data_IF_223951906978
#
_entry.id   IF_223951906978
#
_cell.length_a   1.000
_cell.length_b   1.000
_cell.length_c   1.000
_cell.angle_alpha   90.00
_cell.angle_beta   90.00
_cell.angle_gamma   90.00
#
_symmetry.space_group_name_H-M   'P 1'
#
loop_
_entity.id
_entity.type
_entity.pdbx_description
1 polymer ?
#
# COMPACT_ATOMS: atom_id res chain seq x y z
N UNK A 1 11.47 15.06 -74.91
CA UNK A 1 12.36 16.13 -73.96
C UNK A 1 11.44 16.68 -73.39
N UNK A 2 9.86 17.05 -73.39
CA UNK A 2 8.79 17.55 -72.28
C UNK A 2 8.44 16.40 -70.87
N UNK A 3 8.98 15.28 -71.14
CA UNK A 3 8.04 14.69 -69.86
C UNK A 3 9.05 14.62 -68.93
N UNK A 4 10.87 14.86 -69.16
CA UNK A 4 11.89 14.63 -68.10
C UNK A 4 11.40 15.98 -67.16
N UNK A 5 11.22 16.89 -67.90
CA UNK A 5 10.76 18.47 -67.63
C UNK A 5 9.66 18.67 -65.98
N UNK A 6 8.73 17.91 -66.63
CA UNK A 6 7.33 18.21 -65.77
C UNK A 6 7.62 17.14 -64.67
N UNK A 7 8.43 15.94 -64.17
CA UNK A 7 8.88 15.21 -63.35
C UNK A 7 9.82 16.08 -62.26
N UNK A 8 10.51 16.90 -62.69
CA UNK A 8 11.41 17.69 -62.20
C UNK A 8 10.47 18.53 -61.12
N UNK A 9 10.01 19.55 -61.83
CA UNK A 9 8.67 20.12 -61.19
C UNK A 9 8.11 20.06 -60.15
N UNK A 10 7.42 18.31 -60.43
CA UNK A 10 6.94 17.95 -59.20
C UNK A 10 7.58 17.42 -58.02
N UNK A 11 9.06 16.95 -58.34
CA UNK A 11 10.28 16.49 -57.16
C UNK A 11 10.55 17.94 -56.33
N UNK A 12 10.65 19.28 -56.92
CA UNK A 12 10.74 20.32 -56.25
C UNK A 12 9.88 20.81 -55.22
N UNK A 13 8.28 20.85 -56.28
CA UNK A 13 7.31 20.57 -55.44
C UNK A 13 7.06 20.23 -54.15
N UNK A 14 7.22 18.30 -54.05
CA UNK A 14 7.62 17.68 -52.92
C UNK A 14 8.41 18.21 -52.13
N UNK A 15 9.45 18.28 -52.67
CA UNK A 15 10.76 18.77 -51.36
C UNK A 15 10.16 19.84 -50.85
N UNK A 16 10.16 20.77 -51.13
CA UNK A 16 9.02 22.28 -50.94
C UNK A 16 8.38 22.08 -49.90
N UNK A 17 7.33 21.16 -50.25
CA UNK A 17 6.35 21.20 -49.29
C UNK A 17 7.01 20.61 -48.16
N UNK A 18 7.77 19.22 -48.08
CA UNK A 18 8.10 18.32 -47.14
C UNK A 18 8.95 19.51 -46.10
N UNK A 19 10.11 20.63 -46.75
CA UNK A 19 10.27 21.65 -45.73
C UNK A 19 9.73 22.22 -45.29
N UNK A 20 8.20 22.51 -45.82
CA UNK A 20 8.10 23.33 -44.89
C UNK A 20 7.35 22.76 -43.80
N UNK A 21 6.73 21.34 -43.45
CA UNK A 21 6.40 20.31 -42.72
C UNK A 21 7.63 20.46 -41.83
N UNK A 22 8.97 20.30 -42.26
CA UNK A 22 9.93 20.52 -41.12
C UNK A 22 9.98 21.96 -40.07
N UNK A 23 9.44 23.00 -40.82
CA UNK A 23 9.31 24.20 -40.24
C UNK A 23 8.69 24.47 -39.48
N UNK A 24 7.32 23.90 -39.42
CA UNK A 24 6.10 24.15 -38.06
C UNK A 24 6.56 23.61 -36.62
N UNK A 25 8.08 23.29 -36.16
CA UNK A 25 8.47 23.46 -35.02
C UNK A 25 8.51 24.67 -34.33
N UNK A 26 7.92 25.06 -33.87
CA UNK A 26 7.61 26.47 -32.98
C UNK A 26 8.03 25.47 -31.81
N UNK A 27 9.32 26.63 -31.69
CA UNK A 27 9.99 26.46 -30.30
C UNK A 27 8.66 27.36 -29.35
N UNK A 28 8.14 26.76 -28.50
CA UNK A 28 7.57 27.68 -27.48
C UNK A 28 8.85 28.09 -26.27
N UNK A 29 9.20 29.22 -26.38
CA UNK A 29 10.04 29.27 -25.09
C UNK A 29 9.24 29.09 -24.21
N UNK A 30 10.52 27.53 -23.22
CA UNK A 30 9.75 27.10 -22.14
C UNK A 30 9.95 28.67 -21.03
N UNK A 31 8.81 28.15 -20.13
CA UNK A 31 8.22 28.85 -19.01
C UNK A 31 9.32 29.11 -18.21
N UNK A 32 10.08 29.82 -18.22
CA UNK A 32 11.62 30.27 -16.99
C UNK A 32 10.71 31.14 -16.06
N UNK A 33 10.54 30.34 -15.04
CA UNK A 33 9.75 30.88 -13.33
C UNK A 33 10.84 31.87 -12.94
N UNK A 34 10.85 32.94 -12.71
CA UNK A 34 11.76 34.13 -12.15
C UNK A 34 12.03 34.35 -10.14
N UNK A 35 10.85 33.39 -9.91
CA UNK A 35 11.10 33.04 -8.86
C UNK A 35 10.39 31.86 -7.80
N UNK A 36 10.40 31.69 -6.82
CA UNK A 36 9.41 30.42 -6.04
C UNK A 36 8.25 30.46 -6.01
N UNK A 37 7.62 31.47 -6.03
CA UNK A 37 5.99 31.66 -6.41
C UNK A 37 5.34 31.59 -7.69
N UNK A 38 6.32 32.11 -8.82
CA UNK A 38 6.12 31.96 -9.89
C UNK A 38 6.09 30.21 -10.76
N UNK A 39 7.23 29.98 -10.09
CA UNK A 39 7.27 28.29 -10.14
C UNK A 39 6.16 27.36 -9.60
N UNK A 40 5.86 28.00 -8.23
CA UNK A 40 4.55 26.76 -7.49
C UNK A 40 3.58 27.25 -8.31
N UNK A 41 3.01 28.62 -8.47
CA UNK A 41 1.76 28.88 -9.27
C UNK A 41 1.60 28.06 -11.08
N UNK A 42 2.51 28.34 -11.37
CA UNK A 42 2.78 27.05 -12.57
C UNK A 42 2.67 25.56 -12.43
N UNK A 43 3.33 25.06 -11.79
CA UNK A 43 3.89 23.74 -11.29
C UNK A 43 1.52 23.10 -10.98
N UNK A 44 1.30 23.91 -9.66
CA UNK A 44 -0.12 24.07 -9.55
C UNK A 44 -0.82 24.21 -10.55
N UNK A 45 -0.97 25.04 -11.90
CA UNK A 45 -1.86 24.95 -12.95
C UNK A 45 -1.74 23.97 -13.90
N UNK A 46 -0.34 23.37 -13.85
CA UNK A 46 -0.60 22.22 -14.47
C UNK A 46 -0.88 20.78 -13.80
N UNK A 47 -0.41 20.96 -12.64
CA UNK A 47 -0.81 20.01 -11.70
C UNK A 47 -2.56 19.51 -11.82
N UNK A 48 -3.64 20.72 -11.95
CA UNK A 48 -5.18 20.68 -12.00
C UNK A 48 -5.24 20.84 -13.25
N UNK A 49 -4.59 20.30 -14.07
CA UNK A 49 -4.32 20.06 -15.83
C UNK A 49 -4.38 18.42 -15.62
N UNK A 50 -3.61 18.03 -14.34
CA UNK A 50 -3.29 16.58 -14.41
C UNK A 50 -1.80 16.44 -15.65
N UNK A 51 -1.33 17.75 -15.92
CA UNK A 51 0.07 17.35 -16.78
C UNK A 51 1.09 17.28 -15.57
N UNK A 52 1.09 15.99 -15.09
CA UNK A 52 2.16 15.73 -14.10
C UNK A 52 3.45 16.26 -14.39
N UNK A 53 3.94 15.11 -15.57
CA UNK A 53 5.71 15.57 -15.71
C UNK A 53 5.93 16.95 -15.81
N UNK A 54 5.10 17.70 -16.21
CA UNK A 54 5.44 19.47 -16.65
C UNK A 54 5.59 19.76 -15.00
N UNK A 55 4.00 19.68 -14.09
CA UNK A 55 4.17 20.26 -12.91
C UNK A 55 5.38 19.57 -12.53
N UNK A 56 5.85 18.63 -12.22
CA UNK A 56 6.60 17.73 -11.41
C UNK A 56 8.12 18.28 -11.77
N UNK A 57 7.83 18.92 -13.20
CA UNK A 57 9.34 20.00 -12.97
C UNK A 57 9.64 21.31 -12.31
N UNK A 58 8.50 22.34 -12.03
CA UNK A 58 8.23 23.28 -11.60
C UNK A 58 8.33 22.90 -10.24
N UNK A 59 8.00 21.91 -9.85
CA UNK A 59 8.26 21.62 -8.42
C UNK A 59 9.65 21.31 -7.89
N UNK A 60 10.27 20.31 -8.36
CA UNK A 60 11.85 20.24 -8.99
C UNK A 60 12.57 21.57 -8.66
N UNK A 61 12.24 22.27 -9.67
CA UNK A 61 12.39 23.81 -10.00
C UNK A 61 12.59 24.39 -8.34
N UNK A 62 11.76 24.48 -7.57
CA UNK A 62 11.44 25.03 -6.17
C UNK A 62 12.10 24.54 -5.27
N UNK A 63 12.36 23.31 -5.12
CA UNK A 63 13.41 22.44 -4.47
C UNK A 63 15.15 22.23 -4.89
N UNK A 64 15.39 22.58 -6.06
CA UNK A 64 16.56 22.78 -6.38
C UNK A 64 16.74 24.24 -6.37
N UNK A 65 16.48 25.26 -6.70
CA UNK A 65 16.85 26.50 -7.05
C UNK A 65 16.07 27.47 -5.61
N UNK A 66 15.23 27.13 -5.08
CA UNK A 66 14.88 27.81 -4.02
C UNK A 66 14.52 26.82 -3.01
N UNK A 67 15.59 26.35 -2.43
CA UNK A 67 14.88 25.30 -1.12
C UNK A 67 14.71 25.89 0.49
N UNK A 68 15.07 27.32 0.38
CA UNK A 68 14.44 27.92 1.78
C UNK A 68 13.35 28.53 1.85
N UNK A 69 12.75 28.70 0.58
CA UNK A 69 11.30 29.39 0.23
C UNK A 69 10.21 29.04 0.58
N UNK A 70 9.29 29.42 0.87
CA UNK A 70 7.97 28.97 2.22
C UNK A 70 7.26 27.96 0.98
N UNK A 71 7.55 27.58 -0.74
CA UNK A 71 6.83 26.91 -1.05
C UNK A 71 7.87 25.54 -0.96
N UNK A 72 9.08 25.27 -0.43
CA UNK A 72 9.65 23.94 -0.77
C UNK A 72 8.97 22.68 -0.48
N UNK A 73 8.40 23.13 1.06
CA UNK A 73 7.33 21.79 1.57
C UNK A 73 6.21 21.75 0.46
N UNK A 74 5.42 22.60 0.27
CA UNK A 74 4.51 22.49 -0.85
C UNK A 74 5.02 21.68 -2.19
N UNK A 75 6.34 22.24 -2.60
CA UNK A 75 6.73 21.26 -3.56
C UNK A 75 6.67 19.67 -3.54
N UNK A 76 7.28 19.66 -2.27
CA UNK A 76 7.61 18.36 -1.75
C UNK A 76 6.69 17.05 -1.63
N UNK A 77 5.42 18.04 -1.04
CA UNK A 77 4.27 17.62 -0.89
C UNK A 77 3.39 17.16 -1.97
N UNK A 78 3.64 18.07 -3.23
CA UNK A 78 2.73 18.28 -4.45
C UNK A 78 3.80 17.02 -5.31
N UNK A 79 4.98 17.03 -5.46
CA UNK A 79 5.53 15.50 -6.11
C UNK A 79 4.89 14.18 -5.46
N UNK A 80 4.97 14.63 -4.20
CA UNK A 80 4.38 12.73 -3.72
C UNK A 80 2.92 12.44 -3.88
N UNK A 81 1.94 14.04 -4.27
CA UNK A 81 0.69 13.70 -4.59
C UNK A 81 0.60 13.45 -6.42
N UNK A 82 1.66 13.65 -7.09
CA UNK A 82 1.98 13.21 -8.42
C UNK A 82 2.26 11.99 -8.57
N UNK A 83 3.36 11.58 -7.78
CA UNK A 83 3.13 9.46 -7.77
C UNK A 83 2.35 9.35 -7.40
N UNK A 84 1.28 9.67 -6.21
CA UNK A 84 0.28 9.05 -5.74
C UNK A 84 -0.56 8.91 -7.51
N UNK A 85 -1.32 9.81 -7.92
CA UNK A 85 -2.49 10.22 -8.76
C UNK A 85 -1.72 9.49 -9.71
N UNK A 86 -0.32 8.99 -10.32
CA UNK A 86 0.37 8.42 -10.97
C UNK A 86 0.27 6.66 -10.96
N UNK A 87 -0.10 6.26 -9.69
CA UNK A 87 -0.41 5.04 -9.02
C UNK A 87 1.07 4.09 -8.98
N UNK A 88 2.09 5.40 -8.86
CA UNK A 88 3.46 5.09 -8.67
C UNK A 88 3.94 5.04 -6.80
N UNK A 89 3.11 4.37 -6.47
CA UNK A 89 2.77 4.18 -5.53
C UNK A 89 4.28 4.10 -4.26
N UNK A 90 4.57 3.60 -4.66
CA UNK A 90 6.51 3.49 -3.80
C UNK A 90 7.06 4.73 -4.07
N UNK A 91 6.95 5.89 -5.25
CA UNK A 91 7.42 6.81 -5.26
C UNK A 91 7.11 7.96 -4.54
N UNK A 92 5.36 7.90 -4.49
CA UNK A 92 4.78 8.60 -3.47
C UNK A 92 5.15 7.91 -2.09
N UNK A 93 4.86 7.42 -1.57
CA UNK A 93 5.50 6.94 -0.04
C UNK A 93 7.01 7.61 0.22
N UNK A 94 8.04 7.37 -0.87
CA UNK A 94 8.98 7.94 0.00
C UNK A 94 8.88 9.26 -0.16
N UNK A 95 8.18 10.11 -1.21
CA UNK A 95 8.40 11.59 -1.30
C UNK A 95 7.66 12.10 -0.09
N UNK A 96 6.16 11.35 0.36
CA UNK A 96 5.89 11.53 1.34
C UNK A 96 6.62 11.37 3.21
N UNK A 97 7.47 10.56 3.12
CA UNK A 97 8.00 10.59 3.91
C UNK A 97 9.47 11.02 4.31
N UNK A 98 9.38 11.54 2.90
CA UNK A 98 10.61 12.92 2.50
C UNK A 98 10.77 13.92 3.13
N UNK A 99 8.91 14.40 3.25
CA UNK A 99 8.63 15.43 3.53
C UNK A 99 8.63 15.73 5.16
N UNK A 100 8.20 15.03 5.79
CA UNK A 100 8.63 15.04 7.87
C UNK A 100 10.05 14.70 7.62
N UNK A 101 10.84 14.31 6.79
CA UNK A 101 12.12 14.06 7.41
C UNK A 101 12.82 15.51 6.79
N UNK A 102 12.38 16.24 5.85
CA UNK A 102 12.96 17.40 5.18
C UNK A 102 12.15 18.96 5.53
N UNK A 103 10.97 18.57 6.28
CA UNK A 103 10.07 19.68 6.52
C UNK A 103 9.24 19.23 7.76
N UNK A 104 9.70 18.91 8.85
CA UNK A 104 8.71 18.73 10.06
C UNK A 104 8.07 19.66 11.01
N UNK A 105 8.44 20.97 10.25
CA UNK A 105 7.34 21.94 10.25
C UNK A 105 6.18 22.21 9.71
N UNK A 106 6.42 21.54 8.34
CA UNK A 106 5.38 21.66 7.60
C UNK A 106 3.95 21.40 7.86
N UNK A 107 2.85 21.84 7.38
CA UNK A 107 1.25 21.76 7.73
C UNK A 107 0.81 20.29 6.98
N UNK A 108 1.65 19.68 6.23
CA UNK A 108 1.34 18.16 5.20
C UNK A 108 1.81 17.56 5.91
N UNK A 109 2.66 17.61 6.73
CA UNK A 109 3.23 16.02 7.79
C UNK A 109 2.25 15.20 8.30
N UNK A 110 1.24 15.47 9.50
CA UNK A 110 0.12 14.58 9.28
C UNK A 110 -0.45 13.80 7.97
N UNK A 111 -0.57 14.88 7.24
CA UNK A 111 -1.72 14.24 5.86
C UNK A 111 -0.28 13.37 5.32
N UNK A 112 0.57 13.95 5.24
CA UNK A 112 1.91 12.79 4.35
C UNK A 112 1.95 11.62 4.95
N UNK A 113 2.37 11.56 6.20
CA UNK A 113 2.30 10.21 7.19
C UNK A 113 1.14 9.00 6.72
N UNK A 114 -0.12 9.84 6.89
CA UNK A 114 -1.07 9.03 6.71
C UNK A 114 -0.98 8.85 5.13
N UNK A 115 -1.19 8.90 3.96
CA UNK A 115 -1.16 8.91 2.76
C UNK A 115 0.24 8.06 2.49
N UNK A 116 1.15 8.28 3.02
CA UNK A 116 2.37 7.19 2.99
C UNK A 116 2.09 5.84 3.08
N UNK A 117 1.25 5.19 4.87
CA UNK A 117 0.73 4.54 4.70
C UNK A 117 -0.22 4.08 3.69
N UNK A 118 -1.02 4.78 3.23
CA UNK A 118 -1.90 4.42 1.99
C UNK A 118 -1.47 4.12 0.92
N UNK A 119 -0.09 4.56 0.52
CA UNK A 119 0.33 4.00 -0.58
C UNK A 119 1.04 2.81 -0.04
N UNK A 120 1.51 2.22 0.53
CA UNK A 120 2.23 1.29 1.00
C UNK A 120 1.05 -0.12 1.11
N UNK A 121 -0.22 0.12 1.81
CA UNK A 121 -1.59 -0.18 1.66
C UNK A 121 -1.99 -0.62 0.62
N UNK A 122 -1.82 0.44 -0.63
CA UNK A 122 -2.25 -0.13 -1.93
C UNK A 122 -1.53 -1.45 -2.60
N UNK A 123 -0.30 -0.90 -2.36
CA UNK A 123 0.93 -1.98 -2.65
C UNK A 123 0.76 -3.66 -2.01
N UNK A 124 0.03 -3.82 -0.55
CA UNK A 124 -0.12 -5.18 -0.28
C UNK A 124 -0.50 -5.82 -1.35
N UNK A 125 -0.03 -6.79 -1.68
CA UNK A 125 -0.80 -8.22 -1.97
C UNK A 125 -1.83 -8.92 -2.02
N UNK A 126 -2.03 -10.26 -2.35
CA UNK A 126 -3.02 -11.12 -1.74
C UNK A 126 -2.11 -11.51 -0.70
N UNK A 127 -3.11 -12.21 0.25
CA UNK A 127 -1.58 -13.17 1.45
C UNK A 127 -1.53 -14.45 1.53
N UNK A 128 -1.24 -15.04 0.11
CA UNK A 128 -0.63 -15.82 -0.27
C UNK A 128 0.91 -15.53 -1.08
N UNK A 129 1.53 -14.08 -1.15
CA UNK A 129 2.28 -13.43 -1.89
C UNK A 129 2.71 -13.15 -0.25
N UNK A 130 4.26 -12.36 -0.81
CA UNK A 130 5.33 -11.80 0.09
C UNK A 130 4.32 -10.47 0.93
N UNK A 131 4.51 -10.35 1.87
CA UNK A 131 3.84 -9.56 3.21
C UNK A 131 4.91 -8.34 2.95
N UNK A 132 5.96 -8.08 2.43
CA UNK A 132 6.27 -6.67 3.23
C UNK A 132 6.14 -5.56 3.20
N UNK A 133 5.15 -4.84 1.98
CA UNK A 133 4.52 -3.55 2.30
C UNK A 133 3.27 -3.78 2.77
N UNK A 134 2.57 -5.25 3.12
CA UNK A 134 1.74 -5.12 4.41
C UNK A 134 2.17 -4.68 5.38
N UNK A 135 3.11 -4.75 6.29
CA UNK A 135 4.14 -5.15 7.09
C UNK A 135 4.57 -3.54 7.18
N UNK A 136 4.98 -3.27 6.19
CA UNK A 136 4.99 -1.80 6.27
C UNK A 136 4.04 -0.78 6.34
N UNK A 137 2.91 -1.25 5.67
CA UNK A 137 1.85 -0.49 5.56
C UNK A 137 1.38 -0.16 7.00
N UNK A 138 0.94 -1.28 8.14
CA UNK A 138 0.50 -1.35 9.17
C UNK A 138 2.12 -0.81 10.21
N UNK A 139 2.92 -1.12 9.86
CA UNK A 139 3.81 -0.08 10.82
C UNK A 139 3.99 1.92 10.36
N UNK A 140 3.67 2.28 9.31
CA UNK A 140 3.55 3.30 8.77
C UNK A 140 2.17 4.18 9.40
N UNK A 141 1.25 3.23 9.63
CA UNK A 141 -0.27 3.70 10.36
C UNK A 141 -0.12 3.74 11.29
N UNK A 142 0.63 2.26 12.27
CA UNK A 142 0.86 2.98 13.76
C UNK A 142 1.68 3.96 14.07
N UNK A 143 2.44 3.93 13.12
CA UNK A 143 3.16 5.16 13.48
C UNK A 143 2.57 6.71 13.39
N UNK A 144 1.96 6.95 12.30
CA UNK A 144 0.81 7.63 12.23
C UNK A 144 0.11 8.08 13.44
N UNK A 145 -0.69 7.14 14.08
CA UNK A 145 -1.87 7.21 15.23
C UNK A 145 -0.41 7.17 16.78
N UNK A 146 0.82 7.23 16.71
CA UNK A 146 1.67 7.16 17.64
C UNK A 146 1.65 9.16 17.60
N UNK A 147 1.87 9.93 16.58
CA UNK A 147 2.25 11.13 16.68
C UNK A 147 0.79 11.52 16.84
N UNK A 148 -0.55 11.06 16.00
CA UNK A 148 -1.65 12.07 16.16
C UNK A 148 -2.74 10.88 16.68
N UNK A 149 -2.99 11.11 18.15
CA UNK A 149 -3.88 10.04 18.71
C UNK A 149 -4.72 11.33 19.02
N UNK A 150 -5.58 11.65 18.10
CA UNK A 150 -6.54 12.60 18.08
C UNK A 150 -7.34 11.39 17.26
N UNK A 151 -8.67 11.03 17.81
CA UNK A 151 -9.73 10.28 17.31
C UNK A 151 -10.48 11.22 15.83
N UNK A 152 -9.53 11.39 14.90
CA UNK A 152 -10.33 11.77 13.68
C UNK A 152 -10.43 11.02 12.66
N UNK A 153 -11.34 11.18 11.67
CA UNK A 153 -11.75 10.40 10.34
C UNK A 153 -10.13 9.83 9.74
N UNK A 154 -8.85 10.07 9.71
CA UNK A 154 -7.52 10.10 9.35
C UNK A 154 -7.30 8.55 9.94
N UNK A 155 -7.68 8.35 11.30
CA UNK A 155 -6.97 7.83 12.48
C UNK A 155 -8.28 6.84 12.54
N UNK A 156 -9.06 6.96 12.19
CA UNK A 156 -10.40 5.65 12.39
C UNK A 156 -9.94 5.20 11.15
N UNK A 157 -9.66 5.30 9.66
CA UNK A 157 -9.59 5.10 8.39
C UNK A 157 -8.03 4.03 8.56
N UNK A 158 -6.98 4.81 9.19
CA UNK A 158 -6.05 3.79 9.84
C UNK A 158 -5.98 3.05 10.56
N UNK A 159 -6.82 2.79 11.63
CA UNK A 159 -7.28 1.67 12.11
C UNK A 159 -8.00 0.61 11.51
N UNK A 160 -9.11 1.28 10.57
CA UNK A 160 -9.40 0.16 9.86
C UNK A 160 -8.42 -0.42 8.79
N UNK A 161 -7.97 0.53 8.32
CA UNK A 161 -6.84 -0.49 7.71
C UNK A 161 -5.64 -0.86 7.95
N UNK A 162 -5.57 -0.92 9.74
CA UNK A 162 -4.54 -2.16 10.06
C UNK A 162 -5.29 -3.56 10.08
N UNK A 163 -6.31 -3.20 10.51
CA UNK A 163 -6.85 -4.43 11.05
C UNK A 163 -7.43 -5.12 9.53
N UNK A 164 -7.70 -4.71 8.52
CA UNK A 164 -8.00 -5.34 7.07
C UNK A 164 -6.49 -6.28 7.20
N UNK A 165 -5.24 -5.34 7.30
CA UNK A 165 -3.61 -5.99 6.76
C UNK A 165 -3.57 -7.19 7.82
N UNK A 166 -3.56 -7.08 9.19
CA UNK A 166 -3.72 -7.70 10.20
C UNK A 166 -4.65 -9.02 9.94
N UNK A 167 -5.94 -8.76 9.38
CA UNK A 167 -6.62 -9.88 9.23
C UNK A 167 -5.92 -10.96 7.82
N UNK A 168 -5.12 -9.94 6.31
CA UNK A 168 -4.61 -10.72 6.03
C UNK A 168 -3.50 -11.45 6.24
N UNK A 169 -2.31 -11.22 7.48
CA UNK A 169 -1.55 -11.93 7.53
C UNK A 169 -2.02 -13.12 8.19
N UNK A 170 -3.23 -12.89 9.34
CA UNK A 170 -3.91 -13.85 9.73
C UNK A 170 -4.07 -14.81 8.68
N UNK A 171 -4.89 -14.88 7.82
CA UNK A 171 -5.24 -15.34 6.87
C UNK A 171 -3.93 -16.48 6.18
N UNK A 172 -3.25 -15.65 6.41
CA UNK A 172 -1.37 -15.92 5.51
C UNK A 172 -1.67 -17.49 6.36
N UNK A 173 -1.22 -17.18 7.69
CA UNK A 173 -1.20 -18.06 8.92
C UNK A 173 -2.26 -19.40 8.70
N UNK A 174 -3.33 -19.05 8.68
CA UNK A 174 -4.39 -19.68 9.22
C UNK A 174 -4.86 -20.28 8.09
N UNK A 175 -4.32 -20.05 6.20
CA UNK A 175 -4.52 -21.31 5.63
C UNK A 175 -3.41 -21.94 5.47
N UNK A 176 -1.84 -21.29 5.72
CA UNK A 176 -1.37 -22.40 5.85
C UNK A 176 -0.82 -23.39 6.64
N UNK A 177 -1.67 -23.61 8.37
CA UNK A 177 -2.30 -24.46 8.54
C UNK A 177 -3.13 -24.97 8.45
N UNK A 178 -4.02 -25.03 7.64
CA UNK A 178 -5.12 -25.63 6.79
C UNK A 178 -4.50 -26.64 6.07
N UNK A 179 -3.20 -25.69 5.17
CA UNK A 179 -2.97 -27.04 4.01
C UNK A 179 -1.88 -27.54 4.50
N UNK A 180 -1.19 -27.47 6.22
CA UNK A 180 -0.58 -28.82 6.43
C UNK A 180 -1.78 -29.82 7.24
N UNK A 181 -2.65 -29.52 7.37
CA UNK A 181 -3.72 -29.91 8.06
C UNK A 181 -4.30 -30.97 6.71
N UNK A 182 -4.19 -30.30 5.79
CA UNK A 182 -4.61 -31.37 4.48
C UNK A 182 -3.72 -32.44 4.15
N UNK A 183 -2.33 -32.30 4.50
CA UNK A 183 -1.32 -32.83 4.39
C UNK A 183 -0.95 -33.69 5.09
N UNK A 184 -1.83 -33.96 6.13
CA UNK A 184 -1.63 -35.01 7.47
C UNK A 184 -0.46 -34.45 8.07
N UNK A 185 -0.04 -33.35 8.66
CA UNK A 185 1.01 -33.05 9.39
C UNK A 185 0.84 -32.24 10.52
N UNK A 186 0.36 -32.87 11.60
CA UNK A 186 -0.97 -31.99 12.97
C UNK A 186 0.46 -30.88 13.72
N UNK A 187 1.71 -31.58 13.58
CA UNK A 187 2.39 -30.71 14.57
C UNK A 187 2.97 -29.66 13.26
N UNK A 188 3.14 -29.94 12.14
CA UNK A 188 3.44 -28.32 11.27
C UNK A 188 2.06 -27.77 11.46
N UNK A 189 1.29 -28.16 11.39
CA UNK A 189 -0.35 -27.42 11.34
C UNK A 189 -0.48 -26.61 13.02
N UNK A 190 -0.38 -27.20 14.37
CA UNK A 190 0.06 -26.67 15.28
C UNK A 190 0.67 -25.47 15.38
N UNK A 191 2.17 -25.10 14.62
CA UNK A 191 2.74 -23.77 14.82
C UNK A 191 2.27 -23.07 13.94
N UNK A 192 1.13 -22.83 12.76
CA UNK A 192 0.53 -22.35 12.42
C UNK A 192 -0.11 -21.77 12.63
N UNK A 193 -1.49 -22.38 13.19
CA UNK A 193 -2.45 -21.89 14.67
C UNK A 193 -1.92 -21.02 15.43
N UNK A 194 -0.71 -21.52 16.32
CA UNK A 194 -0.45 -20.78 17.29
C UNK A 194 0.20 -19.42 16.73
N UNK A 195 0.89 -19.26 15.77
CA UNK A 195 1.47 -18.49 15.03
C UNK A 195 -0.15 -17.57 14.72
N UNK A 196 -1.16 -17.43 14.70
CA UNK A 196 -2.33 -16.69 14.67
C UNK A 196 -2.98 -16.38 15.79
N UNK A 197 -2.93 -17.28 17.03
CA UNK A 197 -3.36 -16.97 18.17
C UNK A 197 -2.71 -15.98 19.16
N UNK A 198 -1.25 -16.10 18.77
CA UNK A 198 -0.05 -15.62 19.48
C UNK A 198 0.15 -14.32 19.09
N UNK A 199 0.33 -14.12 17.26
CA UNK A 199 0.50 -12.92 16.54
C UNK A 199 -0.82 -11.67 16.28
N UNK A 200 -1.85 -12.86 16.14
CA UNK A 200 -3.42 -12.39 15.04
C UNK A 200 -4.70 -12.78 15.82
N UNK A 201 -4.25 -12.46 17.19
CA UNK A 201 -5.50 -12.77 18.08
C UNK A 201 -7.17 -11.95 18.30
N UNK A 202 -6.54 -10.38 17.15
CA UNK A 202 -7.22 -9.36 17.17
C UNK A 202 -8.17 -9.98 15.74
N UNK A 203 -7.98 -10.78 14.88
CA UNK A 203 -8.64 -11.07 13.80
C UNK A 203 -9.42 -12.03 13.68
N UNK A 204 -10.19 -12.01 12.97
CA UNK A 204 -11.13 -12.99 12.09
C UNK A 204 -10.75 -14.78 12.19
N UNK A 205 -9.42 -14.90 12.39
CA UNK A 205 -8.92 -16.15 12.29
C UNK A 205 -8.69 -16.58 13.59
N UNK A 206 -8.75 -15.72 14.93
CA UNK A 206 -8.62 -16.55 16.14
C UNK A 206 -9.60 -17.80 16.32
N UNK A 207 -10.80 -17.37 16.32
CA UNK A 207 -11.84 -18.36 16.53
C UNK A 207 -11.46 -20.00 15.78
N UNK A 208 -11.48 -19.84 14.55
CA UNK A 208 -11.14 -21.02 13.12
C UNK A 208 -9.97 -21.24 14.26
N UNK A 209 -8.84 -20.57 14.37
CA UNK A 209 -7.16 -21.19 14.08
C UNK A 209 -7.47 -22.09 16.09
N UNK A 210 -8.16 -21.69 17.00
CA UNK A 210 -8.27 -22.07 18.11
C UNK A 210 -8.85 -23.70 18.11
N UNK A 211 -9.82 -23.89 17.18
CA UNK A 211 -10.28 -24.97 16.75
C UNK A 211 -10.15 -26.00 16.01
N UNK A 212 -9.14 -25.18 15.06
CA UNK A 212 -7.96 -25.75 14.50
C UNK A 212 -6.63 -26.88 14.89
N UNK A 213 -6.57 -25.85 16.31
CA UNK A 213 -5.36 -26.31 16.89
C UNK A 213 -5.74 -27.38 17.89
N UNK A 214 -7.04 -27.32 18.45
CA UNK A 214 -7.89 -28.94 19.14
C UNK A 214 -7.70 -29.68 18.79
N UNK A 215 -8.13 -30.16 17.44
CA UNK A 215 -8.19 -31.11 16.32
C UNK A 215 -6.66 -31.48 15.97
N UNK A 216 -5.90 -30.29 15.60
CA UNK A 216 -4.91 -31.08 15.76
C UNK A 216 -3.96 -31.72 17.25
N UNK A 217 -4.01 -31.25 18.32
CA UNK A 217 -3.26 -31.89 19.44
C UNK A 217 -4.27 -33.03 19.71
N UNK A 218 -5.51 -33.15 19.45
CA UNK A 218 -6.55 -34.73 19.66
C UNK A 218 -5.54 -35.95 18.58
N UNK A 219 -5.27 -35.05 17.14
CA UNK A 219 -4.81 -36.34 16.42
C UNK A 219 -3.40 -36.23 16.64
N UNK A 220 -2.47 -35.72 17.73
CA UNK A 220 -1.54 -36.10 18.44
C UNK A 220 -1.38 -36.96 20.09
N UNK A 221 -2.65 -36.88 20.30
CA UNK A 221 -3.03 -37.44 21.38
C UNK A 221 -2.17 -36.55 22.49
N UNK A 222 -2.46 -35.57 22.20
CA UNK A 222 -2.41 -34.19 23.65
C UNK A 222 -3.67 -34.15 24.09
N UNK A 223 -4.15 -34.91 24.33
CA UNK A 223 -5.36 -34.62 25.32
C UNK A 223 -5.67 -33.65 26.25
N UNK A 224 -4.25 -33.32 27.51
CA UNK A 224 -4.27 -32.11 28.03
C UNK A 224 -4.51 -31.17 27.63
N UNK A 225 -3.23 -30.79 26.54
CA UNK A 225 -2.97 -29.06 26.23
C UNK A 225 -4.53 -29.35 25.29
N UNK A 226 -5.15 -29.77 24.39
CA UNK A 226 -6.47 -30.14 24.08
C UNK A 226 -7.47 -29.27 24.52
N UNK A 227 -7.47 -29.89 26.11
CA UNK A 227 -8.63 -29.63 27.14
C UNK A 227 -8.52 -27.71 27.80
N UNK A 228 -7.09 -27.82 28.11
CA UNK A 228 -6.61 -26.39 27.99
C UNK A 228 -7.12 -25.32 27.01
N UNK A 229 -6.41 -25.86 25.77
CA UNK A 229 -7.05 -25.04 24.45
C UNK A 229 -8.37 -24.76 24.86
N UNK A 230 -9.51 -25.77 24.86
CA UNK A 230 -10.98 -25.74 24.99
C UNK A 230 -11.01 -24.63 26.05
N UNK A 231 -11.02 -24.57 27.32
CA UNK A 231 -11.04 -23.64 28.24
C UNK A 231 -10.55 -22.38 27.81
N UNK A 232 -9.72 -22.52 26.81
CA UNK A 232 -9.65 -20.87 26.33
C UNK A 232 -10.49 -20.62 25.54
N UNK A 233 -10.73 -21.50 24.60
CA UNK A 233 -12.29 -21.30 23.56
C UNK A 233 -13.35 -20.70 24.17
N UNK A 234 -13.73 -21.72 25.15
CA UNK A 234 -15.19 -21.36 26.31
C UNK A 234 -15.79 -20.05 26.45
N UNK A 235 -14.18 -19.65 27.23
CA UNK A 235 -13.75 -18.27 27.67
C UNK A 235 -14.20 -16.92 26.66
N UNK A 236 -13.00 -17.38 25.05
CA UNK A 236 -12.85 -15.92 24.61
C UNK A 236 -14.41 -16.09 23.89
N UNK A 237 -15.38 -17.51 23.67
CA UNK A 237 -16.03 -17.60 22.40
C UNK A 237 -17.31 -18.50 23.10
N UNK A 238 -17.87 -17.86 24.33
CA UNK A 238 -19.00 -18.49 24.73
C UNK A 238 -20.17 -19.10 24.15
N UNK A 239 -20.08 -18.40 22.75
CA UNK A 239 -21.36 -18.73 21.62
C UNK A 239 -20.57 -18.93 20.37
N UNK A 240 -19.51 -19.57 20.16
CA UNK A 240 -18.47 -19.75 19.35
C UNK A 240 -19.46 -20.70 18.55
N UNK A 241 -19.23 -20.85 16.86
CA UNK A 241 -19.18 -21.49 16.00
C UNK A 241 -19.22 -23.32 16.62
N UNK A 242 -17.84 -23.07 17.29
CA UNK A 242 -17.35 -24.84 16.71
C UNK A 242 -17.80 -25.44 18.16
N UNK A 243 -18.77 -25.09 19.10
CA UNK A 243 -18.66 -25.55 20.48
C UNK A 243 -19.41 -26.87 20.34
N UNK A 244 -20.24 -27.49 19.15
CA UNK A 244 -20.98 -28.51 18.87
C UNK A 244 -19.27 -29.42 18.57
N UNK A 245 -18.54 -29.15 17.55
CA UNK A 245 -17.42 -29.74 16.94
C UNK A 245 -16.97 -30.58 17.90
N UNK A 246 -16.30 -29.54 19.11
CA UNK A 246 -15.46 -29.82 20.21
C UNK A 246 -16.14 -30.61 20.95
N UNK A 247 -17.27 -30.17 21.11
CA UNK A 247 -17.82 -31.79 22.31
C UNK A 247 -18.25 -32.69 21.52
N UNK A 248 -18.04 -32.85 20.09
CA UNK A 248 -17.88 -34.44 19.41
C UNK A 248 -16.74 -34.72 19.21
N UNK A 249 -15.50 -34.08 19.06
CA UNK A 249 -14.35 -34.37 19.66
C UNK A 249 -13.67 -35.08 20.22
N UNK A 250 -14.16 -34.40 21.64
CA UNK A 250 -14.38 -34.87 22.70
C UNK A 250 -15.07 -36.04 23.33
N UNK A 251 -16.08 -36.55 22.73
CA UNK A 251 -16.89 -37.96 23.01
C UNK A 251 -16.06 -39.15 22.05
N UNK A 252 -15.29 -38.97 20.64
CA UNK A 252 -14.45 -40.09 20.50
C UNK A 252 -13.39 -40.15 20.78
N UNK A 253 -12.84 -39.29 21.46
CA UNK A 253 -11.69 -39.80 22.88
C UNK A 253 -12.09 -40.48 23.81
N UNK A 254 -12.90 -40.26 24.34
CA UNK A 254 -13.46 -41.11 25.74
C UNK A 254 -14.03 -42.22 25.03
N UNK A 255 -14.06 -42.69 23.82
CA UNK A 255 -14.47 -44.01 22.92
C UNK A 255 -12.97 -45.10 22.98
N UNK A 256 -12.15 -44.02 22.09
CA UNK A 256 -11.01 -44.99 22.29
C UNK A 256 -10.29 -45.61 23.39
#
# INVERSE_FOLDING_TARGET
MNKIRTTNIYIYILISFLISLLSSCSSIKPFEAKNAEEAFNEGMRLFNKKDYIDAQTFFDMIKLQYPASEYADDAQYYIAEIHFNRKEYIMASFHYNRLKAMYPGSTYVKESMFKSGYAQYLLSPAYDQDQDYTKKAIKSFQEYQYYYPEKDSMYENASKYIQELRNKLGEKDFRTAELYKTLESPLSSLIYYDSVINNFDDTIFLEPALFGKIEALFLLEREEEANMVIGTYNKLFPNGQYLNDIALLKKKEIKK
#
